data_IF_218368542649
#
_entry.id   IF_218368542649
#
_cell.length_a   1.000
_cell.length_b   1.000
_cell.length_c   1.000
_cell.angle_alpha   90.00
_cell.angle_beta   90.00
_cell.angle_gamma   90.00
#
_symmetry.space_group_name_H-M   'P 1'
#
loop_
_entity.id
_entity.type
_entity.pdbx_description
1 polymer ?
#
# COMPACT_ATOMS: atom_id res chain seq x y z
N UNK A 1 -22.11 11.73 -22.34
CA UNK A 1 -21.31 11.90 -21.88
C UNK A 1 -20.76 10.51 -21.36
N UNK A 2 -21.66 9.50 -20.60
CA UNK A 2 -21.06 8.50 -19.35
C UNK A 2 -20.26 7.69 -20.49
N UNK A 3 -20.85 7.21 -21.46
CA UNK A 3 -19.73 6.65 -23.09
C UNK A 3 -18.38 7.40 -22.94
N UNK A 4 -18.34 8.67 -23.42
CA UNK A 4 -17.27 9.45 -23.00
C UNK A 4 -15.90 9.52 -22.12
N UNK A 5 -16.97 9.27 -20.38
CA UNK A 5 -16.08 9.18 -19.00
C UNK A 5 -15.33 8.02 -19.33
N UNK A 6 -16.13 6.69 -19.85
CA UNK A 6 -16.19 5.40 -19.60
C UNK A 6 -14.79 5.17 -20.54
N UNK A 7 -14.63 5.63 -21.96
CA UNK A 7 -13.48 5.81 -22.51
C UNK A 7 -12.20 6.35 -21.76
N UNK A 8 -12.47 7.60 -21.17
CA UNK A 8 -11.37 7.56 -20.69
C UNK A 8 -11.07 7.14 -19.50
N UNK A 9 -11.87 6.68 -18.84
CA UNK A 9 -11.33 5.67 -17.82
C UNK A 9 -10.74 4.55 -17.87
N UNK A 10 -11.04 3.81 -18.90
CA UNK A 10 -10.17 3.00 -19.21
C UNK A 10 -8.84 3.40 -19.51
N UNK A 11 -8.49 4.44 -20.00
CA UNK A 11 -7.04 4.48 -20.78
C UNK A 11 -5.73 5.64 -19.53
N UNK A 12 -6.81 5.35 -18.49
CA UNK A 12 -5.63 5.86 -17.34
C UNK A 12 -4.72 5.04 -17.14
N UNK A 13 -5.52 3.31 -17.59
CA UNK A 13 -4.43 2.51 -17.15
C UNK A 13 -3.76 2.30 -18.57
N UNK A 14 -3.53 3.16 -19.33
CA UNK A 14 -2.63 2.70 -20.50
C UNK A 14 -1.28 2.83 -20.37
N UNK A 15 -0.39 2.05 -21.16
CA UNK A 15 0.81 1.40 -20.97
C UNK A 15 1.98 3.00 -20.91
N UNK A 16 1.75 3.79 -21.72
CA UNK A 16 2.69 4.92 -21.56
C UNK A 16 2.10 6.17 -20.72
N UNK A 17 3.01 7.01 -19.81
CA UNK A 17 2.61 7.59 -18.37
C UNK A 17 1.81 9.20 -19.21
N UNK A 18 2.81 9.34 -20.41
CA UNK A 18 2.21 10.92 -20.88
C UNK A 18 0.74 10.60 -21.24
N UNK A 19 0.37 9.64 -21.93
CA UNK A 19 -1.11 9.24 -22.17
C UNK A 19 -2.05 9.40 -21.60
N UNK A 20 -1.59 8.59 -20.00
CA UNK A 20 -2.71 8.56 -18.83
C UNK A 20 -2.52 9.91 -18.31
N UNK A 21 -1.33 10.68 -18.73
CA UNK A 21 -1.90 12.35 -17.98
C UNK A 21 -2.49 13.52 -18.85
N UNK A 22 -2.38 13.22 -19.87
CA UNK A 22 -3.31 13.50 -21.18
C UNK A 22 -4.90 13.51 -20.64
N UNK A 23 -4.97 11.81 -20.75
CA UNK A 23 -6.34 11.45 -20.59
C UNK A 23 -6.79 12.15 -19.21
N UNK A 24 -6.36 11.99 -18.17
CA UNK A 24 -6.29 12.31 -17.20
C UNK A 24 -6.67 14.34 -17.09
N UNK A 25 -5.94 15.23 -17.51
CA UNK A 25 -6.36 16.70 -18.08
C UNK A 25 -7.28 16.52 -18.41
N UNK A 26 -7.50 15.85 -19.87
CA UNK A 26 -9.08 15.78 -20.43
C UNK A 26 -9.88 15.71 -19.78
N UNK A 27 -10.23 14.65 -18.41
CA UNK A 27 -10.95 14.47 -17.88
C UNK A 27 -11.72 15.45 -16.91
N UNK A 28 -10.77 15.92 -16.28
CA UNK A 28 -10.83 17.20 -15.13
C UNK A 28 -10.83 18.27 -15.66
N UNK A 29 -10.73 18.71 -17.18
CA UNK A 29 -11.22 19.78 -18.09
C UNK A 29 -12.83 19.79 -18.32
N UNK A 30 -13.32 18.45 -18.37
CA UNK A 30 -14.69 18.14 -18.14
C UNK A 30 -15.42 18.62 -17.02
N UNK A 31 -14.61 18.33 -16.37
CA UNK A 31 -15.19 18.64 -14.74
C UNK A 31 -14.92 20.36 -14.77
N UNK A 32 -14.54 20.87 -14.89
CA UNK A 32 -13.73 22.10 -14.82
C UNK A 32 -15.21 22.67 -15.45
N UNK A 33 -15.88 22.14 -16.44
CA UNK A 33 -16.49 22.91 -17.64
C UNK A 33 -18.06 22.28 -17.20
N UNK A 34 -18.16 21.86 -16.06
CA UNK A 34 -19.60 21.38 -15.69
C UNK A 34 -19.83 20.00 -16.97
N UNK A 35 -19.23 19.51 -17.20
CA UNK A 35 -19.81 18.46 -18.46
C UNK A 35 -20.16 17.34 -16.97
N UNK A 36 -18.95 16.92 -16.55
CA UNK A 36 -18.40 15.81 -15.28
C UNK A 36 -19.06 16.26 -14.49
N UNK A 37 -19.48 15.63 -13.34
CA UNK A 37 -19.86 15.88 -12.44
C UNK A 37 -18.69 15.09 -11.08
N UNK A 38 -18.33 15.44 -10.06
CA UNK A 38 -17.68 14.94 -8.97
C UNK A 38 -18.45 14.91 -7.92
N UNK A 39 -18.74 13.82 -6.56
CA UNK A 39 -18.79 14.24 -5.43
C UNK A 39 -18.21 15.47 -4.69
N UNK A 40 -19.04 16.37 -4.06
CA UNK A 40 -17.96 17.12 -3.21
C UNK A 40 -16.93 16.84 -1.95
N UNK A 41 -15.71 17.15 -2.10
CA UNK A 41 -14.99 17.03 -1.32
C UNK A 41 -15.38 16.78 0.12
N UNK A 42 -14.97 15.24 0.53
CA UNK A 42 -15.44 14.80 2.01
C UNK A 42 -14.45 15.46 2.66
N UNK A 43 -14.44 15.14 4.47
CA UNK A 43 -13.43 14.56 5.56
C UNK A 43 -12.24 14.32 5.48
N UNK A 44 -12.55 12.62 4.99
CA UNK A 44 -12.22 11.80 5.42
C UNK A 44 -10.41 11.67 4.07
N UNK A 45 -9.27 11.06 4.39
CA UNK A 45 -8.46 11.10 4.06
C UNK A 45 -8.14 9.77 3.83
N UNK A 46 -6.89 9.68 2.54
CA UNK A 46 -6.32 8.03 2.55
C UNK A 46 -5.09 8.38 1.85
N UNK A 47 -3.87 7.89 2.85
CA UNK A 47 -2.49 7.84 2.20
C UNK A 47 -0.91 6.94 1.85
N UNK A 48 -2.57 5.59 1.92
CA UNK A 48 -1.70 4.30 1.61
C UNK A 48 -2.48 3.70 0.10
N UNK A 49 -1.85 4.16 -0.80
CA UNK A 49 -2.65 3.01 -1.79
C UNK A 49 -1.45 3.09 -2.80
N UNK A 50 -1.48 1.52 -2.90
CA UNK A 50 -0.49 0.85 -3.80
C UNK A 50 -1.14 1.16 -5.80
N UNK A 51 -0.07 1.12 -6.18
CA UNK A 51 -0.47 1.35 -7.83
C UNK A 51 0.43 0.15 -8.50
N UNK A 52 0.57 -0.24 -9.83
CA UNK A 52 1.01 -1.34 -10.61
C UNK A 52 2.14 -1.47 -10.58
N UNK A 53 3.02 -0.48 -10.01
CA UNK A 53 4.77 0.03 -9.96
C UNK A 53 4.95 -1.58 -8.56
N UNK A 54 3.72 -1.80 -7.78
CA UNK A 54 4.22 -2.86 -6.67
C UNK A 54 2.86 -3.81 -6.85
N UNK A 55 1.84 -3.71 -7.31
CA UNK A 55 0.81 -4.77 -7.53
C UNK A 55 -0.68 -4.10 -7.13
N UNK A 56 -1.67 -3.41 -8.29
CA UNK A 56 -2.53 -2.85 -7.95
C UNK A 56 -3.40 -2.77 -9.27
N UNK A 57 -4.44 -2.99 -9.66
CA UNK A 57 -4.96 -2.44 -10.95
C UNK A 57 -5.12 -1.07 -11.16
N UNK A 58 -4.70 -0.26 -10.16
CA UNK A 58 -4.62 1.20 -10.89
C UNK A 58 -3.07 1.57 -11.22
N UNK A 59 -2.89 2.09 -12.03
CA UNK A 59 -1.25 3.03 -12.39
C UNK A 59 -1.72 4.63 -11.36
N UNK A 60 -0.80 5.51 -11.09
CA UNK A 60 -0.62 6.42 -10.37
C UNK A 60 -1.60 7.57 -10.58
N UNK A 61 -2.08 7.93 -11.99
CA UNK A 61 -2.88 8.34 -12.73
C UNK A 61 -4.14 8.13 -12.40
N UNK A 62 -4.41 6.51 -12.58
CA UNK A 62 -5.95 5.94 -12.00
C UNK A 62 -6.23 6.26 -10.87
N UNK A 63 -5.16 5.48 -9.70
CA UNK A 63 -5.36 5.96 -8.35
C UNK A 63 -5.29 7.22 -8.29
N UNK A 64 -5.17 8.35 -8.35
CA UNK A 64 -5.74 10.21 -8.17
C UNK A 64 -7.29 9.91 -8.79
N UNK A 65 -7.61 9.82 -10.15
CA UNK A 65 -8.79 9.43 -10.43
C UNK A 65 -9.47 8.91 -9.68
N UNK A 66 -9.87 7.76 -9.26
CA UNK A 66 -10.38 7.25 -8.22
C UNK A 66 -10.43 8.08 -7.22
N UNK A 67 -9.16 8.28 -6.49
CA UNK A 67 -9.47 9.29 -5.13
C UNK A 67 -10.68 10.46 -5.33
N UNK A 68 -10.54 11.22 -6.75
CA UNK A 68 -11.30 12.33 -6.99
C UNK A 68 -12.65 11.65 -6.78
N UNK A 69 -12.79 10.84 -7.60
CA UNK A 69 -14.18 10.07 -7.73
C UNK A 69 -15.01 9.75 -7.01
N UNK A 70 -14.32 9.43 -5.11
CA UNK A 70 -14.35 8.87 -4.39
C UNK A 70 -14.80 10.05 -3.25
N UNK A 71 -14.28 11.41 -3.73
CA UNK A 71 -14.55 12.79 -3.01
C UNK A 71 -13.29 12.85 -1.99
N UNK A 72 -12.23 12.87 -2.01
CA UNK A 72 -11.07 12.17 -1.23
C UNK A 72 -10.24 13.76 -1.45
N UNK A 73 -9.54 14.56 -0.13
CA UNK A 73 -9.11 15.85 -0.66
C UNK A 73 -7.62 15.73 -0.86
N UNK A 74 -6.85 14.21 -0.32
CA UNK A 74 -5.95 13.75 -0.06
C UNK A 74 -6.01 12.36 -0.94
N UNK A 75 -4.11 12.34 -1.48
CA UNK A 75 -4.03 11.18 -1.83
C UNK A 75 -2.80 10.63 -1.07
N UNK A 76 -2.18 8.99 -0.94
CA UNK A 76 -0.73 8.90 -0.60
C UNK A 76 -0.17 7.51 -1.20
N UNK A 77 0.27 7.69 -2.69
CA UNK A 77 1.50 6.17 -2.83
C UNK A 77 2.19 5.71 -1.97
N UNK A 78 2.41 4.94 -1.89
CA UNK A 78 2.79 3.45 -1.06
C UNK A 78 3.35 2.35 -1.69
N UNK A 79 3.85 2.16 -2.74
CA UNK A 79 4.31 0.80 -3.45
C UNK A 79 5.23 0.18 -2.65
N UNK A 80 5.27 -1.29 -2.73
CA UNK A 80 6.26 -2.36 -1.74
C UNK A 80 7.51 -1.99 -2.50
N UNK A 81 8.99 -1.54 -1.90
CA UNK A 81 9.62 -1.67 -2.31
C UNK A 81 10.24 -0.28 -3.09
N UNK A 82 9.49 0.39 -3.75
CA UNK A 82 9.53 0.69 -5.04
C UNK A 82 9.13 2.06 -4.93
N UNK A 83 9.90 3.59 -4.87
CA UNK A 83 8.83 4.58 -5.10
C UNK A 83 8.50 4.97 -6.57
N UNK A 84 9.21 4.28 -8.28
CA UNK A 84 9.15 4.91 -9.10
C UNK A 84 7.72 5.42 -9.80
N UNK A 85 6.32 5.14 -9.55
CA UNK A 85 5.50 5.43 -9.52
C UNK A 85 5.01 7.32 -9.19
N UNK A 86 5.81 7.65 -8.27
CA UNK A 86 5.88 8.92 -7.81
C UNK A 86 5.88 10.04 -8.27
N UNK A 87 5.97 10.40 -8.97
CA UNK A 87 6.65 11.37 -10.37
C UNK A 87 4.87 11.64 -11.05
N UNK A 88 4.34 10.83 -11.46
CA UNK A 88 3.22 10.46 -12.16
C UNK A 88 2.20 11.24 -11.10
N UNK A 89 2.20 10.33 -9.80
CA UNK A 89 1.33 10.68 -9.01
C UNK A 89 1.30 11.89 -8.37
N UNK A 90 2.25 12.33 -8.26
CA UNK A 90 2.45 13.96 -8.23
C UNK A 90 1.76 14.87 -9.26
N UNK A 91 1.64 14.65 -10.17
CA UNK A 91 1.52 14.87 -11.42
C UNK A 91 0.11 14.82 -11.28
N UNK A 92 0.04 13.97 -11.50
CA UNK A 92 -1.64 13.86 -11.67
C UNK A 92 -2.43 14.41 -10.57
N UNK A 93 -2.15 14.13 -9.11
CA UNK A 93 -2.60 14.87 -7.93
C UNK A 93 -2.71 16.86 -8.38
N UNK A 94 -1.85 16.96 -8.91
CA UNK A 94 -2.22 18.52 -9.54
C UNK A 94 -2.83 18.88 -10.13
N UNK A 95 -2.83 17.90 -11.27
CA UNK A 95 -4.30 17.96 -12.62
C UNK A 95 -5.77 17.87 -11.88
N UNK A 96 -5.68 17.08 -10.85
CA UNK A 96 -7.09 16.79 -10.14
C UNK A 96 -7.42 17.58 -8.80
N UNK A 97 -6.67 18.09 -8.46
CA UNK A 97 -6.90 19.05 -7.45
C UNK A 97 -6.57 18.40 -6.32
N UNK A 98 -6.11 17.59 -5.65
CA UNK A 98 -5.61 16.64 -5.03
C UNK A 98 -4.49 16.77 -4.53
N UNK A 99 -4.03 16.50 -3.16
CA UNK A 99 -2.75 16.93 -2.17
C UNK A 99 -2.51 15.49 -2.05
N UNK A 100 -1.06 15.51 -3.00
CA UNK A 100 -0.60 14.34 -2.39
C UNK A 100 0.64 14.37 -1.88
N UNK A 101 1.23 13.01 -1.30
CA UNK A 101 2.28 12.64 0.03
C UNK A 101 2.73 11.32 -0.83
N UNK A 102 4.13 11.10 -0.89
CA UNK A 102 4.93 10.15 -1.89
C UNK A 102 5.51 9.38 -0.44
N UNK A 103 5.72 7.84 -0.47
CA UNK A 103 6.31 6.96 0.48
C UNK A 103 7.00 5.46 -0.08
N UNK A 104 7.42 4.88 0.67
CA UNK A 104 7.68 3.48 0.04
C UNK A 104 7.20 2.86 1.55
N UNK A 105 6.43 1.53 1.18
CA UNK A 105 6.07 0.28 2.09
C UNK A 105 7.28 -0.85 1.94
N UNK A 106 7.91 -1.02 2.77
CA UNK A 106 9.19 -2.17 2.54
C UNK A 106 9.31 -3.41 3.50
N UNK A 107 9.81 -4.24 3.29
CA UNK A 107 10.15 -5.64 4.53
C UNK A 107 11.50 -5.37 4.92
N UNK A 108 11.49 -5.38 6.30
CA UNK A 108 12.53 -4.82 6.81
C UNK A 108 12.94 -6.51 8.38
N UNK A 109 13.99 -6.57 8.11
CA UNK A 109 14.79 -7.42 8.51
C UNK A 109 14.93 -6.95 10.59
N UNK A 110 13.41 -7.74 11.55
CA UNK A 110 13.79 -7.39 12.89
C UNK A 110 14.58 -8.05 13.89
N UNK A 111 15.43 -9.37 13.30
CA UNK A 111 15.77 -10.66 13.45
C UNK A 111 16.30 -10.32 14.76
N UNK A 112 17.51 -8.92 14.70
CA UNK A 112 18.65 -8.38 15.20
C UNK A 112 17.98 -8.06 16.70
N UNK A 113 16.64 -7.55 16.75
CA UNK A 113 15.99 -6.60 18.15
C UNK A 113 15.48 -8.08 19.66
N UNK A 114 14.71 -7.24 19.83
CA UNK A 114 14.04 -8.19 21.21
C UNK A 114 13.07 -8.88 20.41
N UNK A 115 12.35 -8.56 19.06
CA UNK A 115 11.31 -9.34 18.46
C UNK A 115 11.69 -10.08 17.62
N UNK A 116 13.32 -10.73 17.86
CA UNK A 116 13.43 -11.97 17.60
C UNK A 116 12.78 -13.27 16.98
N UNK A 117 11.81 -13.89 16.11
CA UNK A 117 11.61 -14.71 16.43
C UNK A 117 10.06 -14.80 16.67
N UNK A 118 9.19 -13.39 16.35
CA UNK A 118 7.90 -13.42 17.04
C UNK A 118 7.40 -12.97 15.40
N UNK A 119 6.10 -13.42 15.69
CA UNK A 119 5.19 -13.27 14.68
C UNK A 119 4.66 -12.20 14.34
N UNK A 120 4.79 -10.72 13.66
CA UNK A 120 5.38 -9.31 13.22
C UNK A 120 4.39 -8.86 12.29
N UNK A 121 3.79 -8.39 12.01
CA UNK A 121 2.36 -7.42 10.93
C UNK A 121 3.52 -8.14 9.66
N UNK A 122 3.76 -8.94 9.01
CA UNK A 122 3.75 -10.32 8.18
C UNK A 122 3.56 -11.39 8.74
N UNK A 123 2.44 -12.05 7.61
CA UNK A 123 1.54 -12.75 8.02
C UNK A 123 2.44 -14.21 7.34
N UNK A 124 3.17 -13.64 6.63
CA UNK A 124 4.06 -15.36 5.95
C UNK A 124 5.19 -15.80 6.45
N UNK A 125 6.06 -14.43 7.57
CA UNK A 125 7.24 -15.06 7.77
C UNK A 125 7.72 -14.62 9.21
N UNK A 126 8.07 -14.67 10.33
CA UNK A 126 8.50 -14.49 11.79
C UNK A 126 10.02 -13.59 11.64
N UNK A 127 10.28 -12.43 12.54
CA UNK A 127 11.10 -11.26 12.66
C UNK A 127 11.18 -10.44 11.26
N UNK A 128 9.96 -10.60 10.57
CA UNK A 128 10.00 -9.49 9.40
C UNK A 128 9.03 -8.95 9.61
N UNK A 129 8.86 -7.37 9.26
CA UNK A 129 8.32 -6.59 9.50
C UNK A 129 7.85 -5.57 8.20
N UNK A 130 6.86 -5.14 8.33
CA UNK A 130 6.31 -4.19 7.05
C UNK A 130 6.34 -2.92 7.45
N UNK A 131 7.42 -1.45 7.11
CA UNK A 131 7.83 -0.66 7.51
C UNK A 131 7.11 0.33 6.42
N UNK A 132 6.66 1.47 6.70
CA UNK A 132 6.61 2.85 6.08
C UNK A 132 7.65 3.76 6.22
N UNK A 133 7.64 4.80 4.91
CA UNK A 133 8.90 5.27 5.05
C UNK A 133 7.79 6.91 4.29
N UNK A 134 6.75 7.47 5.07
CA UNK A 134 5.95 8.71 4.59
C UNK A 134 6.78 9.67 4.61
N UNK A 135 6.43 10.69 3.61
CA UNK A 135 6.41 11.78 3.57
C UNK A 135 7.66 12.28 2.78
N UNK A 136 8.42 11.19 1.88
CA UNK A 136 9.54 11.39 1.52
C UNK A 136 9.70 12.44 0.49
N UNK A 137 10.79 13.30 0.67
CA UNK A 137 10.97 14.59 -0.17
C UNK A 137 11.48 14.18 -1.64
N UNK A 138 10.62 15.32 -2.32
CA UNK A 138 10.51 15.21 -3.50
C UNK A 138 11.88 14.65 -4.29
N UNK A 139 12.74 15.37 -3.85
CA UNK A 139 14.14 15.36 -4.58
C UNK A 139 14.83 14.33 -4.21
N UNK A 140 14.19 13.64 -2.85
CA UNK A 140 14.95 12.38 -2.85
C UNK A 140 14.32 10.79 -3.65
N UNK A 141 13.47 10.80 -4.65
CA UNK A 141 13.16 9.99 -5.56
C UNK A 141 14.12 9.11 -5.74
N UNK A 142 15.33 9.37 -6.49
CA UNK A 142 16.51 8.74 -7.05
C UNK A 142 17.43 7.91 -6.27
N UNK A 143 17.13 9.01 -5.14
CA UNK A 143 18.29 8.17 -3.94
C UNK A 143 17.41 7.04 -3.20
N UNK A 144 16.42 6.92 -3.48
CA UNK A 144 15.22 6.10 -2.71
C UNK A 144 15.53 4.60 -3.46
N UNK A 145 15.04 5.34 -5.26
CA UNK A 145 14.94 4.31 -6.22
C UNK A 145 16.51 3.68 -5.81
N UNK A 146 18.05 4.08 -5.56
CA UNK A 146 19.24 3.55 -5.88
C UNK A 146 19.05 2.58 -4.52
N UNK A 147 18.76 3.32 -3.68
CA UNK A 147 18.80 1.86 -2.18
C UNK A 147 17.86 0.51 -2.25
N UNK A 148 16.97 0.68 -2.90
CA UNK A 148 15.87 -0.40 -2.73
C UNK A 148 16.06 -1.14 -4.30
N UNK A 149 17.07 -0.57 -4.81
CA UNK A 149 17.42 -1.88 -6.12
C UNK A 149 18.30 -3.18 -5.62
N UNK A 150 19.33 -2.83 -4.80
CA UNK A 150 19.64 -4.20 -4.90
C UNK A 150 18.87 -4.87 -4.19
N UNK A 151 17.77 -5.18 -2.70
CA UNK A 151 16.80 -5.35 -2.27
C UNK A 151 15.89 -5.92 -3.47
N UNK A 152 15.44 -5.56 -4.79
CA UNK A 152 14.71 -5.98 -5.52
C UNK A 152 15.03 -6.67 -6.24
N UNK A 153 16.65 -7.16 -6.78
CA UNK A 153 16.98 -8.21 -7.15
C UNK A 153 17.39 -9.43 -6.70
N UNK A 154 17.47 -9.24 -4.74
CA UNK A 154 17.45 -10.82 -4.36
C UNK A 154 16.38 -10.86 -3.86
N UNK A 155 14.85 -10.09 -4.55
CA UNK A 155 13.67 -10.28 -4.54
C UNK A 155 13.43 -11.08 -5.62
N UNK A 156 13.99 -10.78 -6.70
CA UNK A 156 13.27 -11.58 -8.36
C UNK A 156 14.21 -12.62 -8.23
N UNK A 157 15.50 -13.20 -7.97
CA UNK A 157 16.06 -14.28 -7.64
C UNK A 157 15.30 -15.21 -6.86
N UNK A 158 14.60 -15.23 -5.68
CA UNK A 158 13.44 -15.42 -4.85
C UNK A 158 12.26 -15.87 -5.31
N UNK A 159 11.76 -15.06 -6.02
CA UNK A 159 10.84 -15.24 -6.86
C UNK A 159 10.53 -16.35 -8.01
N UNK A 160 11.87 -16.40 -8.58
CA UNK A 160 11.78 -17.16 -9.61
C UNK A 160 12.30 -18.68 -9.15
N UNK A 161 12.64 -18.38 -7.81
CA UNK A 161 12.62 -20.03 -7.06
C UNK A 161 11.21 -20.59 -6.63
N UNK A 162 10.29 -19.43 -6.03
CA UNK A 162 8.48 -19.54 -5.59
C UNK A 162 8.39 -20.04 -7.08
N UNK A 163 7.94 -19.45 -8.22
CA UNK A 163 7.77 -19.92 -9.35
C UNK A 163 8.07 -21.08 -9.87
N UNK A 164 9.21 -21.71 -9.59
CA UNK A 164 9.53 -22.87 -9.98
C UNK A 164 9.02 -24.29 -8.82
N UNK A 165 8.85 -23.67 -7.72
CA UNK A 165 7.72 -24.59 -6.48
C UNK A 165 6.39 -24.69 -6.96
N UNK A 166 5.78 -23.55 -8.02
CA UNK A 166 4.36 -23.67 -8.62
C UNK A 166 4.70 -24.49 -9.51
N UNK A 167 5.34 -24.62 -10.56
CA UNK A 167 5.32 -25.63 -11.56
C UNK A 167 5.49 -27.06 -11.27
N UNK A 168 6.37 -27.05 -10.01
CA UNK A 168 6.49 -28.46 -9.64
C UNK A 168 5.49 -29.02 -8.59
N UNK A 169 4.53 -27.90 -8.15
CA UNK A 169 3.22 -28.47 -7.56
C UNK A 169 2.30 -28.87 -8.45
N UNK A 170 2.07 -28.21 -9.51
CA UNK A 170 1.40 -27.79 -10.80
C UNK A 170 0.97 -28.66 -11.71
N UNK A 171 2.17 -29.43 -11.74
CA UNK A 171 2.97 -30.32 -13.60
C UNK A 171 1.62 -31.13 -13.80
N UNK A 172 0.85 -31.87 -13.06
CA UNK A 172 0.54 -32.94 -13.14
C UNK A 172 -0.94 -32.40 -13.74
N UNK A 173 -1.31 -31.13 -13.76
CA UNK A 173 -2.25 -30.58 -14.41
C UNK A 173 -1.93 -29.84 -15.84
N UNK A 174 -0.41 -29.58 -16.11
CA UNK A 174 0.13 -28.80 -16.85
C UNK A 174 -0.43 -27.41 -17.00
N UNK A 175 -0.30 -26.79 -15.58
CA UNK A 175 -0.32 -25.97 -15.31
C UNK A 175 1.40 -25.54 -15.21
N UNK A 176 1.70 -24.27 -15.73
CA UNK A 176 3.16 -23.49 -15.86
C UNK A 176 3.01 -22.33 -15.58
N UNK A 177 4.02 -21.57 -15.01
CA UNK A 177 4.48 -20.31 -15.26
C UNK A 177 5.66 -19.75 -15.89
N UNK A 178 6.09 -19.62 -17.02
CA UNK A 178 7.13 -18.79 -17.27
C UNK A 178 7.14 -17.48 -16.22
N UNK A 179 8.66 -17.53 -15.29
CA UNK A 179 8.21 -16.13 -14.86
C UNK A 179 8.94 -14.63 -15.56
N UNK A 180 9.22 -14.39 -16.79
CA UNK A 180 9.50 -13.65 -17.69
C UNK A 180 8.41 -13.44 -18.63
N UNK A 181 7.66 -14.16 -18.82
CA UNK A 181 6.58 -13.98 -19.68
C UNK A 181 5.38 -13.88 -18.89
N UNK A 182 5.07 -14.65 -17.84
CA UNK A 182 3.80 -14.41 -17.23
C UNK A 182 3.85 -13.72 -16.16
N UNK A 183 4.86 -13.27 -15.93
CA UNK A 183 4.64 -12.86 -14.34
C UNK A 183 5.83 -11.38 -14.26
N UNK A 184 6.75 -11.54 -14.90
CA UNK A 184 7.35 -10.17 -15.29
C UNK A 184 6.71 -9.22 -16.18
N UNK A 185 6.01 -9.84 -17.04
CA UNK A 185 5.21 -9.28 -18.37
C UNK A 185 4.15 -8.15 -17.90
N UNK A 186 3.86 -8.68 -16.80
CA UNK A 186 2.31 -7.69 -16.40
C UNK A 186 2.99 -7.08 -15.09
N UNK A 187 4.17 -6.60 -15.03
CA UNK A 187 4.30 -5.94 -13.94
C UNK A 187 5.09 -4.98 -14.38
N UNK A 188 5.46 -3.72 -13.62
CA UNK A 188 6.43 -2.32 -13.82
C UNK A 188 7.36 -2.12 -13.62
N UNK A 189 8.33 -3.90 -13.71
CA UNK A 189 9.64 -4.25 -13.22
C UNK A 189 10.71 -3.03 -14.27
N UNK A 190 10.41 -3.40 -15.30
CA UNK A 190 10.78 -2.60 -16.42
C UNK A 190 11.42 -0.98 -16.17
N UNK A 191 9.92 -0.61 -15.56
CA UNK A 191 9.83 1.16 -15.40
C UNK A 191 10.55 1.28 -13.24
N UNK A 192 11.46 0.57 -13.28
CA UNK A 192 11.56 0.49 -11.68
C UNK A 192 10.74 0.48 -10.50
N UNK A 193 9.42 -0.46 -11.05
CA UNK A 193 8.61 -1.44 -10.18
C UNK A 193 8.80 -2.84 -9.23
N UNK A 194 8.19 -3.30 -9.15
CA UNK A 194 9.05 -4.72 -8.04
C UNK A 194 7.95 -5.56 -8.74
N UNK A 195 8.23 -6.74 -8.44
CA UNK A 195 7.04 -8.07 -8.66
C UNK A 195 7.28 -8.85 -7.28
N UNK A 196 5.82 -8.83 -7.15
CA UNK A 196 5.61 -9.43 -5.00
C UNK A 196 5.11 -10.34 -5.71
N UNK A 197 4.72 -11.59 -4.52
CA UNK A 197 4.42 -12.57 -4.29
C UNK A 197 2.48 -12.25 -5.15
N UNK A 198 2.18 -11.17 -5.51
CA UNK A 198 0.54 -10.80 -5.77
C UNK A 198 0.58 -10.79 -7.12
N UNK A 199 1.85 -10.82 -8.31
CA UNK A 199 2.26 -10.71 -9.44
C UNK A 199 2.21 -12.33 -9.67
N UNK A 200 3.20 -13.22 -8.73
CA UNK A 200 3.23 -14.34 -8.91
C UNK A 200 1.86 -15.30 -9.03
N UNK A 201 0.86 -15.02 -8.10
CA UNK A 201 -0.80 -15.34 -7.75
C UNK A 201 -1.44 -14.64 -9.20
N UNK A 202 -1.55 -13.61 -9.47
CA UNK A 202 -2.22 -12.79 -10.70
C UNK A 202 -1.81 -13.83 -11.95
N UNK A 203 -0.77 -14.06 -12.19
CA UNK A 203 -0.21 -14.86 -13.25
C UNK A 203 -0.87 -16.31 -13.07
N UNK A 204 -0.67 -16.84 -11.90
CA UNK A 204 -1.01 -18.13 -11.75
C UNK A 204 -2.69 -18.28 -11.78
N UNK A 205 -3.19 -17.25 -11.60
CA UNK A 205 -4.87 -17.32 -11.40
C UNK A 205 -5.43 -16.87 -13.25
N UNK A 206 -4.66 -16.09 -13.88
CA UNK A 206 -5.08 -16.62 -15.11
C UNK A 206 -4.09 -17.66 -16.08
N UNK A 207 -3.40 -18.75 -15.35
CA UNK A 207 -3.17 -19.54 -15.85
C UNK A 207 -3.99 -21.02 -15.69
N UNK A 208 -5.09 -20.87 -14.34
CA UNK A 208 -5.60 -21.66 -14.04
C UNK A 208 -6.91 -21.56 -14.99
N UNK A 209 -7.08 -20.18 -15.28
CA UNK A 209 -8.49 -19.85 -15.96
C UNK A 209 -8.11 -20.35 -17.18
N UNK A 210 -7.51 -20.13 -17.66
CA UNK A 210 -6.93 -20.66 -19.18
C UNK A 210 -6.95 -22.09 -19.59
N UNK A 211 -6.31 -22.78 -18.26
CA UNK A 211 -6.69 -24.77 -18.54
C UNK A 211 -7.53 -24.60 -18.05
N UNK A 212 -8.31 -24.55 -17.41
CA UNK A 212 -10.38 -25.32 -16.40
C UNK A 212 -11.46 -24.27 -17.14
N UNK A 213 -10.99 -22.86 -17.46
CA UNK A 213 -12.10 -22.12 -18.05
C UNK A 213 -12.77 -21.64 -16.18
N UNK A 214 -13.94 -20.66 -16.54
CA UNK A 214 -14.39 -19.89 -15.27
C UNK A 214 -15.71 -20.60 -14.83
N UNK A 215 -16.12 -19.94 -13.50
CA UNK A 215 -17.48 -21.07 -13.38
C UNK A 215 -16.79 -21.74 -12.22
N UNK A 216 -18.37 -22.89 -12.80
CA UNK A 216 -18.55 -24.00 -11.98
C UNK A 216 -17.29 -25.03 -12.06
N UNK A 217 -16.73 -24.84 -13.27
CA UNK A 217 -15.36 -25.94 -13.68
C UNK A 217 -14.11 -25.52 -12.87
N UNK A 218 -14.03 -24.02 -12.54
CA UNK A 218 -13.17 -23.48 -11.65
C UNK A 218 -13.13 -24.09 -9.86
N UNK A 219 -14.45 -23.65 -9.92
CA UNK A 219 -14.91 -24.02 -8.08
C UNK A 219 -14.50 -25.66 -8.01
N UNK A 220 -14.92 -25.65 -8.65
CA UNK A 220 -14.80 -28.18 -8.63
C UNK A 220 -13.39 -27.93 -8.61
N UNK A 221 -12.19 -27.66 -9.49
CA UNK A 221 -11.07 -27.73 -9.55
C UNK A 221 -9.88 -27.35 -8.47
N UNK A 222 -10.20 -26.11 -8.06
CA UNK A 222 -9.98 -25.43 -6.84
C UNK A 222 -10.27 -26.43 -5.51
N UNK A 223 -11.53 -26.95 -5.52
CA UNK A 223 -12.32 -27.66 -4.20
C UNK A 223 -11.83 -29.16 -4.44
N UNK A 224 -11.98 -29.75 -5.67
CA UNK A 224 -11.30 -30.77 -5.70
C UNK A 224 -10.67 -31.35 -6.01
N UNK A 225 -9.08 -30.73 -6.41
CA UNK A 225 -8.16 -31.13 -7.19
C UNK A 225 -6.96 -30.12 -5.96
N UNK A 226 -7.28 -28.99 -6.05
CA UNK A 226 -6.22 -28.72 -5.22
C UNK A 226 -6.77 -28.04 -3.49
N UNK A 227 -7.87 -28.89 -3.23
CA UNK A 227 -8.11 -28.98 -2.14
C UNK A 227 -8.14 -27.88 -1.17
N UNK A 228 -8.28 -26.91 -2.10
CA UNK A 228 -8.59 -25.17 -1.44
C UNK A 228 -10.29 -25.23 -1.04
N UNK A 229 -9.89 -24.20 0.56
CA UNK A 229 -11.27 -23.89 1.21
C UNK A 229 -12.09 -22.71 0.44
N UNK A 230 -13.66 -22.93 0.06
CA UNK A 230 -13.67 -21.40 -0.46
C UNK A 230 -14.71 -21.23 0.86
N UNK A 231 -15.19 -19.73 0.80
CA UNK A 231 -16.14 -19.37 1.37
C UNK A 231 -16.79 -18.92 0.83
N UNK A 232 -18.55 -18.67 0.77
CA UNK A 232 -19.75 -18.92 0.24
C UNK A 232 -19.61 -17.54 -0.59
N UNK A 233 -18.81 -16.76 0.00
CA UNK A 233 -18.72 -15.16 -1.04
C UNK A 233 -18.01 -15.39 -1.60
N UNK A 234 -16.57 -15.85 -1.96
CA UNK A 234 -15.51 -15.99 -3.02
C UNK A 234 -16.50 -17.08 -3.95
N UNK A 235 -16.94 -17.89 -3.55
CA UNK A 235 -17.21 -19.09 -4.29
C UNK A 235 -18.66 -18.48 -4.86
N UNK A 236 -19.12 -17.37 -4.42
CA UNK A 236 -20.41 -16.86 -5.95
C UNK A 236 -19.69 -15.82 -6.84
N UNK A 237 -18.49 -15.15 -6.38
CA UNK A 237 -17.55 -14.21 -7.25
C UNK A 237 -16.81 -14.86 -8.70
N UNK A 238 -16.74 -16.25 -8.05
CA UNK A 238 -15.83 -17.29 -8.67
C UNK A 238 -16.88 -17.83 -9.71
N UNK A 239 -18.42 -18.33 -9.00
CA UNK A 239 -19.20 -18.92 -10.21
C UNK A 239 -20.42 -17.88 -11.16
N UNK A 240 -20.11 -16.49 -10.95
CA UNK A 240 -19.88 -15.30 -12.13
C UNK A 240 -19.01 -15.51 -13.11
N UNK A 241 -19.63 -15.95 -14.24
CA UNK A 241 -18.41 -15.89 -15.34
C UNK A 241 -18.31 -14.19 -15.88
N UNK A 242 -19.33 -13.74 -15.70
CA UNK A 242 -19.52 -12.34 -15.81
C UNK A 242 -18.84 -11.12 -15.41
N UNK A 243 -17.82 -11.94 -13.90
CA UNK A 243 -17.85 -10.99 -12.65
C UNK A 243 -16.43 -10.10 -13.23
N UNK A 244 -16.35 -8.89 -13.45
CA UNK A 244 -15.34 -7.53 -14.33
C UNK A 244 -14.02 -8.47 -13.22
N UNK A 245 -13.87 -8.82 -11.95
CA UNK A 245 -13.14 -8.77 -10.90
C UNK A 245 -12.01 -10.41 -10.56
N UNK A 246 -12.92 -11.18 -11.85
CA UNK A 246 -12.24 -12.61 -11.32
C UNK A 246 -11.29 -12.83 -11.24
N UNK A 247 -9.92 -12.72 -12.01
CA UNK A 247 -8.18 -12.64 -11.93
C UNK A 247 -8.09 -12.28 -10.38
N UNK A 248 -8.76 -11.38 -9.68
CA UNK A 248 -8.50 -10.43 -8.27
C UNK A 248 -9.06 -11.12 -7.21
N UNK A 249 -10.31 -12.00 -7.36
CA UNK A 249 -10.91 -12.70 -6.53
C UNK A 249 -10.51 -13.83 -6.44
N UNK A 250 -9.72 -14.59 -7.57
CA UNK A 250 -9.03 -15.82 -7.84
C UNK A 250 -7.63 -15.80 -6.80
N UNK A 251 -7.21 -14.74 -7.57
CA UNK A 251 -5.89 -14.13 -6.81
C UNK A 251 -5.89 -14.32 -5.21
N UNK A 252 -6.72 -13.32 -4.52
CA UNK A 252 -7.23 -13.04 -3.55
C UNK A 252 -7.32 -14.67 -2.28
N UNK A 253 -8.10 -15.69 -3.28
CA UNK A 253 -8.47 -17.29 -2.74
C UNK A 253 -6.65 -18.07 -2.75
N UNK A 254 -6.15 -17.74 -3.88
CA UNK A 254 -5.08 -18.19 -3.61
C UNK A 254 -4.06 -17.80 -2.51
N UNK A 255 -4.03 -16.38 -2.29
CA UNK A 255 -2.98 -15.86 -1.60
C UNK A 255 -3.15 -16.71 0.10
N UNK A 256 -4.72 -16.42 0.74
CA UNK A 256 -4.81 -17.33 1.52
C UNK A 256 -4.21 -18.93 2.22
N UNK A 257 -4.67 -19.51 0.37
CA UNK A 257 -4.66 -21.64 0.95
C UNK A 257 -3.37 -21.77 0.28
N UNK A 258 -3.11 -21.24 -0.48
CA UNK A 258 -1.64 -21.60 -1.90
C UNK A 258 -0.22 -21.04 -1.77
N UNK A 259 -0.19 -19.44 -1.10
CA UNK A 259 1.29 -19.23 -0.65
C UNK A 259 2.15 -19.97 0.07
N UNK A 260 1.43 -20.43 1.36
CA UNK A 260 2.01 -21.31 2.24
C UNK A 260 3.15 -22.50 1.83
N UNK A 261 1.91 -23.10 -0.03
CA UNK A 261 2.61 -24.38 -0.07
C UNK A 261 3.91 -23.56 -0.86
N UNK A 262 3.78 -22.65 -1.58
CA UNK A 262 5.31 -22.04 -2.63
C UNK A 262 6.22 -21.24 -1.90
N UNK A 263 5.88 -20.54 -0.84
CA UNK A 263 6.85 -19.24 -0.50
C UNK A 263 7.51 -20.06 0.19
N UNK A 264 9.06 -19.26 -0.26
CA UNK A 264 10.11 -19.45 0.30
C UNK A 264 10.30 -17.88 1.26
N UNK A 265 10.76 -18.11 2.43
CA UNK A 265 11.49 -17.17 2.82
C UNK A 265 12.14 -15.93 2.59
N UNK A 266 11.93 -14.59 2.76
CA UNK A 266 12.48 -13.71 2.49
C UNK A 266 14.01 -13.72 3.45
N UNK A 267 14.75 -12.91 3.11
CA UNK A 267 15.77 -13.14 3.87
C UNK A 267 16.71 -12.13 3.37
N UNK A 268 17.74 -12.22 2.32
CA UNK A 268 18.90 -11.06 1.87
C UNK A 268 17.88 -9.32 0.91
N UNK A 269 17.00 -10.04 0.78
CA UNK A 269 15.86 -9.04 -0.03
C UNK A 269 15.68 -8.05 1.20
N UNK A 270 15.26 -7.88 2.48
CA UNK A 270 14.98 -7.63 3.43
C UNK A 270 16.25 -6.35 4.15
N UNK A 271 16.25 -5.28 3.90
CA UNK A 271 17.16 -4.86 4.58
C UNK A 271 16.86 -5.05 6.21
N UNK A 272 18.38 -4.55 6.66
CA UNK A 272 17.78 -4.82 8.83
C UNK A 272 17.26 -3.24 8.97
N UNK A 273 16.20 -3.14 9.77
CA UNK A 273 15.43 -2.33 10.66
C UNK A 273 16.25 -1.27 10.76
N UNK A 274 17.48 -1.51 11.50
CA UNK A 274 18.13 -0.38 11.41
C UNK A 274 19.04 0.97 10.38
N UNK A 275 19.11 0.02 9.30
CA UNK A 275 19.79 0.26 8.11
C UNK A 275 18.22 1.60 7.43
N UNK A 276 16.78 0.97 7.50
CA UNK A 276 15.50 1.53 6.81
C UNK A 276 15.78 2.65 7.83
N UNK A 277 15.91 2.54 8.85
CA UNK A 277 15.81 3.92 10.26
C UNK A 277 17.31 4.90 9.70
N UNK A 278 17.73 4.12 9.62
CA UNK A 278 18.98 5.49 9.46
C UNK A 278 18.69 6.06 7.97
N UNK A 279 18.30 5.17 6.99
CA UNK A 279 18.14 5.80 6.12
C UNK A 279 16.93 6.94 5.74
N UNK A 280 15.60 6.55 6.27
CA UNK A 280 14.64 7.09 6.24
C UNK A 280 15.22 8.73 6.89
N UNK A 281 16.17 8.58 7.99
CA UNK A 281 16.56 10.25 8.60
C UNK A 281 17.28 10.91 7.58
N UNK A 282 18.23 10.24 6.93
CA UNK A 282 19.48 10.79 5.90
C UNK A 282 18.77 11.32 5.14
N UNK A 283 17.57 10.80 4.73
CA UNK A 283 16.49 11.70 3.45
C UNK A 283 15.46 12.50 3.62
N UNK A 284 15.60 12.76 5.03
CA UNK A 284 14.54 13.44 5.38
C UNK A 284 12.64 12.86 5.74
N UNK A 285 12.81 11.64 5.61
CA UNK A 285 11.41 10.96 5.42
C UNK A 285 11.03 10.50 7.09
N UNK A 286 9.59 10.81 7.43
CA UNK A 286 9.80 9.79 8.46
C UNK A 286 9.19 7.89 7.99
N UNK A 287 9.80 7.40 9.34
CA UNK A 287 9.60 5.76 9.20
C UNK A 287 8.41 5.56 10.02
N UNK A 288 7.62 4.71 9.75
CA UNK A 288 6.56 4.23 10.56
C UNK A 288 6.12 3.01 10.45
N UNK A 289 6.03 2.41 11.89
CA UNK A 289 5.82 1.13 11.76
C UNK A 289 4.52 0.77 11.39
N UNK A 290 4.09 -0.13 10.44
CA UNK A 290 2.45 -0.36 9.79
C UNK A 290 1.61 -1.43 11.23
N UNK A 291 1.16 -0.80 12.03
CA UNK A 291 0.73 -2.06 12.93
C UNK A 291 -0.94 -2.78 12.18
N UNK A 292 -1.02 -4.16 12.28
CA UNK A 292 -1.70 -4.86 11.58
C UNK A 292 -2.72 -5.15 12.76
N UNK A 293 -2.03 -5.82 14.15
CA UNK A 293 -3.00 -6.13 15.10
C UNK A 293 -3.56 -7.71 14.64
N UNK A 294 -4.06 -8.21 16.15
CA UNK A 294 -4.56 -9.65 15.72
C UNK A 294 -6.23 -9.61 14.79
N UNK A 295 -6.19 -11.35 14.07
CA UNK A 295 -7.29 -11.51 13.13
C UNK A 295 -7.96 -12.22 14.48
N UNK A 296 -9.11 -11.79 15.20
CA UNK A 296 -10.21 -12.59 15.59
C UNK A 296 -10.92 -13.16 15.35
N UNK A 297 -12.05 -12.06 14.59
CA UNK A 297 -12.81 -12.28 13.11
C UNK A 297 -12.42 -11.20 12.00
N UNK A 298 -12.51 -11.94 10.73
CA UNK A 298 -12.06 -10.98 9.72
C UNK A 298 -13.10 -9.92 9.28
N UNK A 299 -12.31 -8.77 9.46
CA UNK A 299 -13.50 -7.63 9.10
C UNK A 299 -13.99 -7.66 7.63
N UNK A 300 -13.45 -7.80 6.85
CA UNK A 300 -13.42 -8.14 5.04
C UNK A 300 -13.84 -9.48 4.91
N UNK A 301 -13.90 -10.69 5.80
CA UNK A 301 -14.71 -12.10 5.93
C UNK A 301 -13.89 -12.71 5.04
N UNK A 302 -12.51 -12.80 4.56
CA UNK A 302 -11.43 -13.40 4.09
C UNK A 302 -10.48 -14.18 4.49
N UNK A 303 -9.94 -13.36 5.98
CA UNK A 303 -8.55 -14.16 7.13
C UNK A 303 -9.03 -14.82 7.68
N UNK A 304 -8.46 -15.67 7.94
CA UNK A 304 -8.46 -16.84 9.19
C UNK A 304 -7.97 -16.15 10.57
N UNK A 305 -8.58 -16.59 12.07
CA UNK A 305 -7.98 -16.16 12.88
C UNK A 305 -6.51 -16.20 13.37
N UNK A 306 -5.72 -15.20 13.21
CA UNK A 306 -4.65 -15.28 13.37
C UNK A 306 -3.54 -14.18 14.50
N UNK A 307 -2.98 -14.29 14.88
CA UNK A 307 -1.88 -13.87 15.91
C UNK A 307 -0.82 -12.63 15.59
N UNK A 308 -0.84 -11.84 16.07
CA UNK A 308 0.54 -10.61 15.69
C UNK A 308 0.98 -10.03 16.52
N UNK A 309 1.26 -8.78 16.54
CA UNK A 309 1.76 -7.94 17.85
C UNK A 309 0.75 -7.83 19.01
N UNK A 310 -0.97 -7.77 19.22
CA UNK A 310 -1.42 -7.69 20.22
C UNK A 310 -1.10 -8.01 21.61
N UNK A 311 -0.76 -9.44 21.57
CA UNK A 311 -0.05 -9.78 23.08
C UNK A 311 1.20 -9.22 23.37
N UNK A 312 1.78 -8.49 22.73
CA UNK A 312 3.47 -7.82 23.15
C UNK A 312 3.30 -6.58 22.63
N UNK A 313 2.34 -5.81 22.26
CA UNK A 313 2.65 -4.02 21.86
C UNK A 313 3.27 -3.23 23.08
N UNK A 314 3.50 -3.46 24.38
CA UNK A 314 4.45 -2.46 25.09
C UNK A 314 5.75 -2.99 24.83
N UNK A 315 5.99 -4.30 24.44
CA UNK A 315 7.46 -4.44 23.74
C UNK A 315 8.08 -3.80 22.03
N UNK A 316 6.95 -3.93 21.83
CA UNK A 316 7.17 -3.65 20.39
C UNK A 316 7.34 -2.25 20.50
N UNK A 317 6.48 -1.70 21.28
CA UNK A 317 6.72 0.12 20.97
C UNK A 317 8.06 0.52 21.82
N UNK A 318 8.31 -0.59 23.32
CA UNK A 318 10.08 0.10 23.64
C UNK A 318 11.02 -0.09 22.42
N UNK A 319 10.73 -1.26 21.43
CA UNK A 319 11.76 -1.81 20.65
C UNK A 319 11.62 -0.72 19.24
N UNK A 320 10.66 -0.43 18.71
CA UNK A 320 10.31 0.87 18.21
C UNK A 320 10.73 2.59 18.31
N UNK A 321 10.54 2.41 19.67
CA UNK A 321 11.71 3.63 20.21
C UNK A 321 12.79 3.71 20.29
N UNK A 322 13.54 2.46 20.74
CA UNK A 322 15.11 2.39 21.00
C UNK A 322 15.98 2.46 19.64
N UNK A 323 14.90 1.72 18.43
CA UNK A 323 15.43 2.12 17.16
C UNK A 323 15.24 3.17 16.66
N UNK A 324 14.50 4.14 16.90
CA UNK A 324 14.06 5.92 16.68
C UNK A 324 13.16 5.84 15.74
N UNK A 325 12.19 4.87 15.87
CA UNK A 325 10.95 5.15 15.23
C UNK A 325 10.18 6.06 16.06
N UNK A 326 9.48 7.01 15.49
CA UNK A 326 8.47 8.09 16.03
C UNK A 326 7.52 7.68 15.52
N UNK A 327 6.46 6.75 14.69
CA UNK A 327 5.33 6.70 14.11
C UNK A 327 4.79 5.54 14.15
N UNK A 328 3.54 5.33 13.80
CA UNK A 328 2.68 4.08 13.44
C UNK A 328 1.60 4.40 12.61
N UNK A 329 1.56 3.83 11.51
CA UNK A 329 0.25 3.77 10.68
C UNK A 329 -0.31 2.22 11.15
N UNK A 330 -1.43 2.68 10.95
CA UNK A 330 -2.17 1.67 10.58
C UNK A 330 -3.92 1.76 9.92
N UNK A 331 -4.58 0.99 9.66
CA UNK A 331 -6.16 1.16 8.79
C UNK A 331 -7.15 0.85 9.94
N UNK A 332 -7.70 2.16 10.45
CA UNK A 332 -9.02 2.13 11.17
C UNK A 332 -10.47 0.94 10.58
N UNK A 333 -9.85 0.94 9.33
CA UNK A 333 -11.34 -0.15 9.04
C UNK A 333 -10.84 -2.09 9.14
N UNK A 334 -9.78 -1.86 9.69
CA UNK A 334 -9.54 -3.52 9.82
C UNK A 334 -9.37 -3.66 10.82
N UNK A 335 -9.00 -2.84 11.99
CA UNK A 335 -8.76 -3.07 13.32
C UNK A 335 -10.20 -2.84 14.13
N UNK A 336 -10.59 -2.82 15.48
CA UNK A 336 -11.33 -3.04 16.44
C UNK A 336 -11.04 -1.88 17.36
N UNK A 337 -11.85 -0.88 17.69
CA UNK A 337 -12.21 -0.20 18.46
C UNK A 337 -10.68 -0.14 20.07
N UNK A 338 -11.28 -1.67 20.75
CA UNK A 338 -10.39 -2.47 21.42
C UNK A 338 -8.52 -1.83 21.62
N UNK A 339 -8.41 -2.63 20.06
CA UNK A 339 -6.97 -2.44 19.33
C UNK A 339 -6.74 -1.34 19.34
N UNK A 340 -7.03 -0.18 18.76
CA UNK A 340 -6.99 1.12 18.38
C UNK A 340 -6.84 2.30 19.46
N UNK A 341 -7.90 1.94 20.36
CA UNK A 341 -7.32 2.65 21.55
C UNK A 341 -6.04 2.06 22.42
N UNK A 342 -5.63 0.97 22.76
CA UNK A 342 -4.32 0.10 22.81
C UNK A 342 -3.20 0.91 22.29
N UNK A 343 -3.04 1.11 20.86
CA UNK A 343 -2.45 1.27 20.28
C UNK A 343 -2.08 3.01 20.04
N UNK A 344 -3.22 4.24 20.43
CA UNK A 344 -3.60 5.13 20.39
C UNK A 344 -2.77 5.90 22.13
N UNK A 345 -3.12 4.42 23.28
CA UNK A 345 -2.34 5.31 24.46
C UNK A 345 -0.93 4.95 24.64
N UNK A 346 -0.60 3.94 23.31
CA UNK A 346 0.94 3.56 23.73
C UNK A 346 1.68 4.96 22.82
N UNK A 347 0.87 5.50 21.85
CA UNK A 347 2.12 6.26 20.88
C UNK A 347 1.49 7.56 21.74
N UNK A 348 0.48 7.93 22.61
CA UNK A 348 0.64 9.28 23.49
C UNK A 348 1.54 9.22 24.87
N UNK A 349 1.72 7.69 24.88
CA UNK A 349 2.96 7.61 25.73
C UNK A 349 4.63 7.88 25.61
N UNK A 350 4.70 7.47 23.96
CA UNK A 350 5.95 7.06 23.61
C UNK A 350 6.38 9.08 22.65
N UNK A 351 4.92 10.01 22.39
CA UNK A 351 4.79 10.61 21.67
C UNK A 351 5.29 10.28 20.17
N UNK A 352 4.66 9.07 20.48
CA UNK A 352 4.49 9.00 18.26
C UNK A 352 3.45 9.29 17.13
N UNK A 353 3.77 9.89 16.45
CA UNK A 353 3.15 10.50 15.09
C UNK A 353 1.97 9.14 15.03
N UNK A 354 0.79 9.46 14.56
CA UNK A 354 -0.48 8.17 14.27
C UNK A 354 -0.80 8.81 13.25
N UNK A 355 -0.46 7.75 12.14
CA UNK A 355 -0.98 8.03 10.58
C UNK A 355 -2.07 6.86 9.90
N UNK A 356 -2.94 7.86 9.39
CA UNK A 356 -3.81 6.52 8.72
C UNK A 356 -3.58 6.51 7.12
N UNK A 357 -4.08 5.47 6.72
CA UNK A 357 -3.48 4.65 5.37
C UNK A 357 -4.61 3.34 5.54
N UNK A 358 -5.32 3.11 4.06
CA UNK A 358 -6.22 1.70 3.81
C UNK A 358 -5.40 0.94 3.06
N UNK A 359 -4.35 0.99 2.75
CA UNK A 359 -3.77 -0.36 1.70
C UNK A 359 -4.49 -0.81 0.70
N UNK A 360 -4.82 0.22 -0.12
CA UNK A 360 -5.80 -0.30 -1.77
C UNK A 360 -4.81 -0.62 -2.40
N UNK A 361 -4.81 -2.28 -2.91
CA UNK A 361 -4.13 -2.78 -4.08
C UNK A 361 -4.96 -4.17 -4.48
N UNK A 362 -6.47 -3.84 -4.56
CA UNK A 362 -7.27 -4.39 -4.70
C UNK A 362 -9.00 -3.66 -5.63
N UNK A 363 -9.27 -4.43 -6.82
CA UNK A 363 -10.64 -3.24 -7.34
C UNK A 363 -12.37 -2.95 -6.74
N UNK A 364 -11.70 -4.34 -5.48
CA UNK A 364 -12.83 -4.67 -4.71
C UNK A 364 -13.10 -3.55 -3.37
N UNK A 365 -11.90 -2.78 -3.13
CA UNK A 365 -11.68 -2.10 -1.92
C UNK A 365 -12.39 -0.37 -2.35
N UNK A 366 -12.55 -0.15 -1.04
CA UNK A 366 -13.09 0.92 -0.56
C UNK A 366 -11.88 2.25 -0.82
N UNK A 367 -11.61 3.37 -1.62
CA UNK A 367 -10.93 4.45 -0.90
C UNK A 367 -11.11 4.96 0.03
N UNK A 368 -12.54 5.12 0.27
CA UNK A 368 -12.80 5.79 1.50
C UNK A 368 -12.92 5.14 2.51
N UNK A 369 -12.26 5.63 3.75
CA UNK A 369 -12.50 5.39 5.13
C UNK A 369 -13.38 5.87 6.19
N UNK A 370 -14.73 5.05 6.20
CA UNK A 370 -15.72 5.41 6.58
C UNK A 370 -15.49 5.38 8.24
N UNK A 371 -14.75 4.88 8.73
CA UNK A 371 -14.07 4.85 10.16
C UNK A 371 -13.21 6.67 10.61
N UNK A 372 -13.09 7.40 10.07
CA UNK A 372 -12.70 8.08 9.94
C UNK A 372 -13.31 9.89 10.47
N UNK A 373 -14.56 8.92 9.62
CA UNK A 373 -15.75 9.71 10.37
C UNK A 373 -16.01 10.28 12.12
N UNK A 374 -15.47 8.82 12.79
CA UNK A 374 -15.75 8.96 13.91
C UNK A 374 -14.85 9.88 14.82
N UNK A 375 -15.23 10.50 15.95
CA UNK A 375 -14.35 11.96 16.59
C UNK A 375 -13.05 10.67 17.28
N UNK A 376 -13.19 10.06 17.42
CA UNK A 376 -11.75 9.26 18.00
C UNK A 376 -10.40 9.17 16.88
N UNK A 377 -11.23 9.03 15.88
CA UNK A 377 -9.95 8.76 14.38
C UNK A 377 -9.82 10.05 13.59
N UNK A 378 -10.54 12.06 14.29
CA UNK A 378 -10.53 12.92 13.63
C UNK A 378 -9.13 13.30 13.45
N UNK A 379 -8.17 12.96 14.30
CA UNK A 379 -6.80 13.64 14.45
C UNK A 379 -6.01 12.73 13.56
N UNK A 380 -6.42 11.46 12.76
CA UNK A 380 -5.53 11.16 11.54
C UNK A 380 -5.55 12.18 10.64
N UNK A 381 -6.64 12.88 10.22
CA UNK A 381 -6.60 13.77 8.67
C UNK A 381 -5.76 15.12 9.07
N UNK A 382 -5.73 15.81 10.87
CA UNK A 382 -5.01 16.26 10.71
C UNK A 382 -3.20 16.04 10.48
N UNK A 383 -3.03 14.71 11.21
CA UNK A 383 -1.79 14.33 10.78
C UNK A 383 -1.64 14.18 9.51
N UNK A 384 -2.18 13.33 8.56
CA UNK A 384 -2.51 13.72 7.16
C UNK A 384 -1.77 14.69 6.39
N UNK A 385 -2.63 15.82 6.90
CA UNK A 385 -1.66 17.38 6.12
C UNK A 385 -0.68 17.83 6.53
N UNK A 386 -0.58 17.37 8.12
CA UNK A 386 0.84 17.09 8.32
C UNK A 386 1.82 16.58 7.91
N UNK A 387 1.50 15.09 7.94
CA UNK A 387 2.29 14.69 6.57
C UNK A 387 2.66 15.64 5.20
N UNK A 388 1.63 15.83 4.58
CA UNK A 388 1.79 16.32 3.19
C UNK A 388 2.66 17.95 3.39
N UNK A 389 2.21 18.59 4.53
CA UNK A 389 3.37 19.49 4.82
C UNK A 389 4.66 19.22 5.37
N UNK A 390 4.80 18.09 5.84
CA UNK A 390 6.04 17.84 6.16
C UNK A 390 6.75 17.76 4.87
N UNK A 391 6.22 17.01 4.07
CA UNK A 391 6.97 16.27 2.69
C UNK A 391 7.53 18.27 1.70
N UNK A 392 6.48 18.80 2.21
CA UNK A 392 6.90 20.32 0.90
C UNK A 392 8.24 20.93 1.77
N UNK A 393 7.98 20.82 3.13
CA UNK A 393 9.34 21.84 3.75
C UNK A 393 10.66 20.65 3.47
N UNK A 394 10.59 19.59 3.65
CA UNK A 394 11.75 18.76 3.67
C UNK A 394 12.36 18.58 2.34
N UNK A 395 11.14 18.96 1.34
CA UNK A 395 11.47 19.06 -0.04
C UNK A 395 12.60 20.31 -0.05
N UNK A 396 12.21 21.41 0.17
CA UNK A 396 12.83 22.71 0.15
C UNK A 396 14.40 22.15 0.81
N UNK A 397 14.54 22.02 2.38
CA UNK A 397 15.30 21.62 3.43
C UNK A 397 15.00 20.64 4.17
N UNK A 398 15.56 19.29 4.38
CA UNK A 398 15.38 18.51 5.12
C UNK A 398 15.73 18.57 6.53
N UNK A 399 16.11 19.88 7.17
CA UNK A 399 16.76 20.56 8.18
C UNK A 399 14.94 21.01 8.48
N UNK A 400 14.23 21.19 7.37
CA UNK A 400 13.04 21.98 7.91
C UNK A 400 11.65 20.90 7.49
N UNK A 401 11.77 19.79 7.86
CA UNK A 401 11.08 18.00 7.85
C UNK A 401 10.75 17.94 9.55
N UNK A 402 9.48 17.33 9.49
CA UNK A 402 8.55 17.28 10.80
C UNK A 402 10.05 16.75 12.10
N UNK A 403 10.20 15.45 11.96
CA UNK A 403 11.55 14.91 12.64
C UNK A 403 12.75 15.25 12.92
N UNK A 404 13.37 16.67 12.02
CA UNK A 404 14.53 17.08 11.74
C UNK A 404 15.00 17.78 13.36
N UNK A 405 16.23 17.72 13.98
CA UNK A 405 16.29 18.46 14.92
C UNK A 405 15.86 19.68 15.40
N UNK A 406 16.37 20.77 14.44
CA UNK A 406 15.54 22.03 14.43
C UNK A 406 14.07 22.42 14.42
N UNK A 407 13.81 21.05 13.79
CA UNK A 407 11.84 21.70 14.33
C UNK A 407 11.56 20.68 15.57
N UNK A 408 12.12 19.92 16.11
CA UNK A 408 12.27 19.30 17.06
C UNK A 408 12.36 20.28 18.42
N UNK A 409 13.59 21.16 18.11
CA UNK A 409 13.73 22.19 19.38
C UNK A 409 13.00 22.97 18.89
N UNK A 410 12.35 23.85 18.11
CA UNK A 410 11.36 24.97 18.02
C UNK A 410 10.01 24.42 18.34
N UNK A 411 9.79 23.15 17.93
CA UNK A 411 8.34 22.76 18.13
C UNK A 411 8.33 21.32 19.15
N UNK A 412 8.85 21.58 20.61
CA UNK A 412 9.03 20.15 21.52
C UNK A 412 7.81 19.70 21.14
N UNK A 413 6.85 20.05 21.66
CA UNK A 413 5.51 19.41 21.41
C UNK A 413 5.41 18.71 20.58
N UNK A 414 4.47 17.53 20.22
CA UNK A 414 4.36 16.87 18.93
C UNK A 414 2.98 17.63 18.17
N UNK A 415 1.82 18.12 19.20
CA UNK A 415 0.64 18.66 18.69
C UNK A 415 0.76 19.90 18.30
N UNK A 416 1.66 20.66 19.07
CA UNK A 416 2.01 21.83 18.02
C UNK A 416 2.81 22.03 16.27
N UNK A 417 3.36 21.01 16.64
CA UNK A 417 4.02 20.45 15.30
C UNK A 417 3.19 20.14 14.65
N UNK A 418 2.42 19.25 14.89
CA UNK A 418 1.44 18.95 14.12
C UNK A 418 0.54 19.84 13.38
N UNK A 419 0.07 21.03 13.91
CA UNK A 419 -0.97 21.90 13.59
C UNK A 419 0.33 22.99 12.64
N UNK A 420 1.13 22.97 13.46
CA UNK A 420 2.09 23.90 12.18
C UNK A 420 2.30 23.35 10.76
N UNK A 421 2.37 21.83 10.87
CA UNK A 421 3.00 21.46 9.71
C UNK A 421 1.52 21.29 8.62
N UNK A 422 0.85 20.97 9.15
CA UNK A 422 -0.87 20.74 8.77
C UNK A 422 -1.35 22.21 8.13
N UNK A 423 -1.19 23.18 8.87
CA UNK A 423 -0.89 24.64 8.07
C UNK A 423 -0.57 24.72 6.98
N UNK A 424 0.68 24.12 6.66
CA UNK A 424 1.45 23.83 5.74
C UNK A 424 0.87 23.60 4.56
N UNK A 425 0.61 22.32 4.79
CA UNK A 425 -0.17 21.17 3.96
C UNK A 425 -2.01 21.91 2.85
N UNK A 426 -2.07 22.10 4.10
CA UNK A 426 -3.85 23.09 3.86
C UNK A 426 -3.36 24.40 2.67
N UNK A 427 -2.57 25.62 3.22
CA UNK A 427 -2.04 26.72 2.99
C UNK A 427 -1.72 26.43 1.45
N UNK A 428 -0.60 25.42 1.06
CA UNK A 428 -0.52 24.97 -0.28
C UNK A 428 -1.42 24.62 -1.59
N UNK A 429 -1.96 24.01 -0.69
CA UNK A 429 -3.43 22.93 -1.43
C UNK A 429 -4.37 23.97 -1.67
N UNK A 430 -4.65 25.23 -0.74
CA UNK A 430 -6.06 26.35 -1.26
C UNK A 430 -4.92 27.57 -2.27
N UNK A 431 -4.18 27.05 -2.57
CA UNK A 431 -3.47 28.35 -3.46
C UNK A 431 -3.33 27.06 -4.79
N UNK A 432 -3.99 26.26 -4.92
CA UNK A 432 -4.20 25.48 -6.66
C UNK A 432 -5.14 25.71 -7.34
N UNK A 433 -6.30 26.98 -6.68
CA UNK A 433 -7.59 27.57 -7.82
C UNK A 433 -6.69 28.49 -8.56
#
# INVERSE_FOLDING_TARGET
MAQVEFDLEKELNHEDKERRLEVLSVFFELVRQGKISLPPKNSVINNHIHTFYSFSPYSPSKAIYMAAKSGLPTAGIMDHDTIAGSEEFISAGKIAGIATTIGVECRADFSKTLLSGKKINNPDQHSIAYVAIHGIPHNQVETVMKFFKPYIERRMKRNRLMVQNINNLLSKYEIALNFEKDVVSISKYKEGGTVTERHILFALAKKIIERVGKGRKLVNFLKNELKIKISKKIESFLSDEQNPFYEYDLLGLLKSDFTPKFYINATEECPDIKEVVEFSYKIGAIIAYAYLGDIVESVTGDKRSEKFEDDYLELLFEVLNELGIKAVTYMPSRNTLTQLKRVKNLCEKYDFLQISGEDINSPRQSFICEALNQDEFKHLINTTWALIGHEIMATEDKDLGFFSDKMQEKFPNLRDRIEYFKNIGLKMWSKSD
#
